data_IF_868858450838
#
_entry.id   IF_868858450838
#
_cell.length_a   1.000
_cell.length_b   1.000
_cell.length_c   1.000
_cell.angle_alpha   90.00
_cell.angle_beta   90.00
_cell.angle_gamma   90.00
#
_symmetry.space_group_name_H-M   'P 1'
#
loop_
_entity.id
_entity.type
_entity.pdbx_description
1 polymer ?
#
# COMPACT_ATOMS: atom_id res chain seq x y z
N UNK A 1 5.27 -10.56 -10.67
CA UNK A 1 4.09 -9.91 -10.58
C UNK A 1 3.26 -10.65 -11.50
N UNK A 2 1.83 -11.26 -10.79
CA UNK A 2 1.07 -12.30 -11.98
C UNK A 2 0.26 -11.70 -12.79
N UNK A 3 0.22 -11.35 -14.44
CA UNK A 3 -0.40 -10.99 -14.87
C UNK A 3 -0.08 -9.89 -15.35
N UNK A 4 1.38 -9.45 -15.55
CA UNK A 4 1.81 -8.21 -15.69
C UNK A 4 2.22 -8.23 -17.34
N UNK A 5 2.33 -9.85 -18.08
CA UNK A 5 2.78 -9.55 -19.11
C UNK A 5 1.31 -10.22 -20.22
N UNK A 6 -0.01 -9.98 -19.66
CA UNK A 6 -1.15 -10.05 -20.26
C UNK A 6 -1.16 -9.03 -20.86
N UNK A 7 -2.13 -8.95 -22.39
CA UNK A 7 -2.70 -7.91 -22.89
C UNK A 7 -3.53 -6.98 -21.86
N UNK A 8 -4.42 -7.62 -21.22
CA UNK A 8 -5.50 -7.16 -20.13
C UNK A 8 -4.66 -6.77 -19.40
N UNK A 9 -5.37 -5.06 -18.54
CA UNK A 9 -4.90 -4.78 -17.39
C UNK A 9 -5.41 -5.25 -16.18
N UNK A 10 -6.78 -6.16 -16.32
CA UNK A 10 -7.65 -6.46 -15.47
C UNK A 10 -7.37 -7.81 -15.00
N UNK A 11 -6.26 -8.43 -15.87
CA UNK A 11 -6.03 -9.91 -15.29
C UNK A 11 -4.59 -9.36 -14.03
N UNK A 12 -3.79 -8.20 -13.80
CA UNK A 12 -3.32 -8.21 -13.19
C UNK A 12 -3.92 -8.51 -11.34
N UNK A 13 -2.93 -9.39 -10.84
CA UNK A 13 -3.11 -10.32 -9.68
C UNK A 13 -3.75 -9.21 -8.21
N UNK A 14 -2.82 -8.06 -8.46
CA UNK A 14 -3.13 -7.25 -7.09
C UNK A 14 -4.52 -6.40 -7.58
N UNK A 15 -4.61 -6.39 -9.04
CA UNK A 15 -5.69 -5.86 -9.12
C UNK A 15 -7.21 -6.04 -8.45
N UNK A 16 -7.29 -7.66 -8.70
CA UNK A 16 -8.25 -8.40 -8.24
C UNK A 16 -7.92 -8.37 -6.32
N UNK A 17 -7.20 -8.47 -5.90
CA UNK A 17 -6.75 -8.59 -4.55
C UNK A 17 -7.22 -7.26 -3.74
N UNK A 18 -6.81 -5.80 -4.41
CA UNK A 18 -7.69 -4.88 -4.48
C UNK A 18 -8.72 -4.70 -4.06
N UNK A 19 -9.84 -5.29 -5.21
CA UNK A 19 -11.65 -5.79 -5.04
C UNK A 19 -12.01 -6.47 -3.81
N UNK A 20 -11.18 -7.40 -3.69
CA UNK A 20 -11.69 -8.52 -2.72
C UNK A 20 -11.12 -7.78 -1.42
N UNK A 21 -10.61 -6.74 -0.75
CA UNK A 21 -10.43 -5.71 0.04
C UNK A 21 -11.64 -5.32 0.22
N UNK A 22 -12.32 -4.65 -0.66
CA UNK A 22 -13.51 -3.85 -0.86
C UNK A 22 -14.66 -4.80 -0.58
N UNK A 23 -14.30 -5.76 -1.28
CA UNK A 23 -15.74 -6.75 -1.16
C UNK A 23 -16.08 -7.30 0.58
N UNK A 24 -14.79 -7.60 0.89
CA UNK A 24 -14.89 -7.73 2.73
C UNK A 24 -15.06 -6.84 3.40
N UNK A 25 -14.40 -5.78 3.19
CA UNK A 25 -14.72 -4.32 3.61
C UNK A 25 -16.53 -4.03 3.65
N UNK A 26 -17.18 -4.27 2.88
CA UNK A 26 -18.21 -3.93 2.26
C UNK A 26 -19.55 -4.81 2.66
N UNK A 27 -18.49 -6.25 3.22
CA UNK A 27 -19.39 -7.18 3.71
C UNK A 27 -19.25 -7.40 5.59
N UNK A 28 -18.17 -6.81 6.09
CA UNK A 28 -17.76 -6.78 7.38
C UNK A 28 -18.98 -5.27 7.90
N UNK A 29 -19.24 -4.48 6.81
CA UNK A 29 -20.04 -3.17 7.45
C UNK A 29 -21.21 -3.70 7.15
N UNK A 30 -21.61 -4.56 6.48
CA UNK A 30 -23.28 -4.76 6.77
C UNK A 30 -23.56 -6.18 7.55
N UNK A 31 -22.43 -6.23 8.24
CA UNK A 31 -23.00 -7.25 9.87
C UNK A 31 -23.53 -6.58 10.82
N UNK A 32 -24.98 -7.42 11.34
CA UNK A 32 -25.62 -6.19 12.04
C UNK A 32 -25.18 -6.06 13.66
N UNK A 33 -23.82 -6.88 13.66
CA UNK A 33 -22.83 -6.48 14.67
C UNK A 33 -22.07 -4.95 14.52
N UNK A 34 -21.99 -4.56 13.87
CA UNK A 34 -21.02 -3.77 13.21
C UNK A 34 -21.73 -2.23 13.13
N UNK A 35 -20.96 -1.50 13.53
CA UNK A 35 -21.52 -0.30 13.41
C UNK A 35 -20.62 0.19 12.26
N UNK A 36 -21.06 0.32 11.16
CA UNK A 36 -20.65 0.63 9.69
C UNK A 36 -19.89 2.49 9.50
N UNK A 37 -20.36 2.59 10.73
CA UNK A 37 -19.63 4.33 10.92
C UNK A 37 -18.77 4.29 11.72
N UNK A 38 -17.90 3.34 12.42
CA UNK A 38 -17.12 2.96 13.24
C UNK A 38 -15.54 2.04 12.60
N UNK A 39 -15.56 2.14 11.43
CA UNK A 39 -14.61 0.76 10.38
C UNK A 39 -13.29 1.41 10.27
N UNK A 40 -12.55 0.91 10.86
CA UNK A 40 -10.69 1.01 10.23
C UNK A 40 -10.52 -0.01 9.56
N UNK A 41 -9.39 -0.21 8.67
CA UNK A 41 -8.04 -0.89 8.34
C UNK A 41 -7.15 -0.95 9.23
N UNK A 42 -6.13 -2.28 9.13
CA UNK A 42 -4.70 -1.76 9.89
C UNK A 42 -3.90 -2.81 8.91
N UNK A 43 -2.88 -2.63 9.16
CA UNK A 43 -1.70 -3.34 8.35
C UNK A 43 -0.14 -3.14 8.19
N UNK A 44 0.15 -4.11 8.09
CA UNK A 44 2.19 -3.86 7.45
C UNK A 44 2.53 -4.55 6.28
N UNK A 45 3.21 -3.67 5.70
CA UNK A 45 4.25 -4.41 4.52
C UNK A 45 2.87 -4.20 3.21
N UNK A 46 2.90 -5.78 2.56
CA UNK A 46 1.59 -6.30 1.80
C UNK A 46 0.20 -5.48 2.63
N UNK A 47 -0.04 -6.08 3.98
CA UNK A 47 -0.90 -5.52 4.52
C UNK A 47 -1.30 -4.12 4.86
N UNK A 48 -0.41 -3.45 4.72
CA UNK A 48 -0.54 -2.03 4.57
C UNK A 48 -0.72 -1.39 3.23
N UNK A 49 -0.28 -1.78 2.13
CA UNK A 49 -0.44 -1.16 0.74
C UNK A 49 -1.93 -1.94 0.85
N UNK A 50 -2.57 -2.88 1.16
CA UNK A 50 -4.00 -3.28 0.87
C UNK A 50 -5.44 -2.83 1.88
N UNK A 51 -4.51 -2.17 2.87
CA UNK A 51 -5.12 -1.33 3.52
C UNK A 51 -5.68 -0.27 2.92
N UNK A 52 -4.45 0.78 2.38
CA UNK A 52 -4.69 2.19 1.94
C UNK A 52 -5.39 1.99 0.75
N UNK A 53 -5.37 0.86 0.08
CA UNK A 53 -6.11 0.46 -1.14
C UNK A 53 -7.47 0.18 -0.79
N UNK A 54 -7.83 -0.03 0.41
CA UNK A 54 -9.18 -0.31 0.32
C UNK A 54 -9.41 0.83 1.27
N UNK A 55 -8.79 1.62 2.10
CA UNK A 55 -9.53 3.07 2.22
C UNK A 55 -9.43 4.08 0.65
N UNK A 56 -8.81 4.07 -0.29
CA UNK A 56 -9.11 4.81 -0.79
C UNK A 56 -10.03 4.36 -2.09
N UNK A 57 -10.87 3.17 -2.04
CA UNK A 57 -11.99 2.77 -2.84
C UNK A 57 -12.87 2.54 -2.26
N UNK A 58 -12.82 2.55 -0.67
CA UNK A 58 -13.85 2.42 0.40
C UNK A 58 -14.22 3.83 1.49
N UNK A 59 -14.66 4.81 0.77
CA UNK A 59 -14.32 6.19 1.38
C UNK A 59 -15.14 6.25 3.34
N UNK A 60 -16.50 5.14 3.02
CA UNK A 60 -16.28 4.70 4.60
C UNK A 60 -15.96 4.40 5.18
N UNK A 61 -14.46 3.65 5.01
CA UNK A 61 -13.57 3.83 6.32
C UNK A 61 -13.26 5.43 6.93
N UNK A 62 -13.18 4.86 8.52
CA UNK A 62 -12.68 6.21 8.84
C UNK A 62 -11.39 6.51 9.28
N UNK A 63 -10.63 5.16 9.74
CA UNK A 63 -9.61 5.11 10.28
C UNK A 63 -8.32 4.46 9.11
N UNK A 64 -7.21 4.55 8.39
CA UNK A 64 -6.25 3.72 8.33
C UNK A 64 -4.95 3.96 9.15
N UNK A 65 -4.29 3.19 9.82
CA UNK A 65 -3.51 3.04 10.18
C UNK A 65 -2.08 1.78 9.50
N UNK A 66 -1.17 2.27 9.22
CA UNK A 66 -0.22 0.96 8.32
C UNK A 66 1.14 0.79 8.74
N UNK A 67 1.88 0.66 8.35
CA UNK A 67 3.18 0.88 8.51
C UNK A 67 4.07 -0.13 7.47
N UNK A 68 4.64 0.79 6.75
CA UNK A 68 6.15 0.32 5.56
C UNK A 68 4.90 -0.21 4.45
N UNK A 69 4.08 0.33 4.52
CA UNK A 69 3.52 -0.36 3.18
C UNK A 69 3.51 -0.43 1.84
N UNK A 70 3.69 -1.81 1.26
CA UNK A 70 4.42 -2.12 -0.04
C UNK A 70 3.28 -1.94 -1.26
N UNK A 71 3.60 -2.00 -2.29
CA UNK A 71 2.62 -1.99 -3.37
C UNK A 71 2.90 -0.50 -3.96
N UNK A 72 3.86 0.51 -3.60
CA UNK A 72 3.85 1.86 -4.02
C UNK A 72 5.17 2.08 -5.21
N UNK A 73 4.81 3.02 -5.40
CA UNK A 73 5.98 3.67 -6.35
C UNK A 73 7.04 2.78 -6.99
N UNK A 74 6.63 1.66 -7.79
CA UNK A 74 7.46 0.35 -8.37
C UNK A 74 8.24 1.42 -9.28
N UNK A 75 7.96 1.95 -10.04
CA UNK A 75 9.16 2.88 -11.05
C UNK A 75 10.44 3.72 -10.16
N UNK A 76 10.12 4.25 -8.90
CA UNK A 76 10.96 4.64 -8.50
C UNK A 76 11.88 3.76 -7.99
N UNK A 77 11.15 2.61 -7.28
CA UNK A 77 12.35 1.74 -6.93
C UNK A 77 13.25 1.08 -7.64
N UNK A 78 12.20 0.66 -8.89
CA UNK A 78 13.56 0.29 -10.03
C UNK A 78 14.36 1.28 -10.01
N UNK A 79 14.11 2.69 -10.46
CA UNK A 79 15.26 3.68 -11.03
C UNK A 79 16.07 3.56 -9.78
N UNK A 80 16.24 3.29 -8.56
CA UNK A 80 16.91 3.64 -7.39
C UNK A 80 17.66 2.52 -7.42
N UNK A 81 17.72 1.01 -7.96
CA UNK A 81 18.04 -0.36 -7.90
C UNK A 81 17.55 -0.79 -6.28
N UNK A 82 16.40 -0.62 -6.11
CA UNK A 82 16.25 -0.96 -4.52
C UNK A 82 14.81 -1.85 -4.86
N UNK A 83 15.45 -3.08 -5.77
CA UNK A 83 14.72 -4.22 -6.32
C UNK A 83 14.99 -5.21 -5.34
N UNK A 84 14.95 -5.43 -4.17
CA UNK A 84 15.26 -6.33 -3.36
C UNK A 84 14.18 -6.69 -2.85
N UNK A 85 14.41 -7.55 -1.88
CA UNK A 85 12.99 -7.99 -0.73
C UNK A 85 11.86 -7.90 -1.92
N UNK A 86 10.60 -7.01 -1.20
CA UNK A 86 9.55 -6.88 -1.78
C UNK A 86 9.22 -6.99 -3.03
N UNK A 87 10.33 -6.32 -3.46
CA UNK A 87 9.81 -5.84 -5.11
C UNK A 87 11.37 -6.51 -5.91
N UNK A 88 11.74 -7.78 -5.57
CA UNK A 88 12.51 -8.76 -6.27
C UNK A 88 11.98 -9.01 -7.58
N UNK A 89 10.54 -9.07 -7.14
CA UNK A 89 10.29 -9.41 -8.93
C UNK A 89 10.02 -8.76 -10.03
N UNK A 90 9.96 -7.54 -9.84
CA UNK A 90 10.54 -6.68 -11.26
C UNK A 90 11.77 -7.27 -11.90
N UNK A 91 12.84 -7.08 -11.08
CA UNK A 91 14.11 -8.01 -11.62
C UNK A 91 14.16 -8.98 -12.39
N UNK A 92 13.00 -9.95 -11.46
CA UNK A 92 12.97 -11.49 -12.30
C UNK A 92 12.07 -11.26 -13.47
N UNK A 93 11.07 -10.32 -13.44
CA UNK A 93 10.20 -10.36 -14.36
C UNK A 93 11.64 -9.46 -15.74
N UNK A 94 11.82 -8.37 -15.54
CA UNK A 94 12.91 -7.85 -16.53
C UNK A 94 13.81 -8.97 -17.32
N UNK A 95 14.20 -9.60 -16.37
CA UNK A 95 15.48 -10.42 -16.48
C UNK A 95 14.92 -11.81 -17.72
N UNK A 96 13.42 -12.21 -17.25
CA UNK A 96 12.67 -13.30 -17.90
C UNK A 96 12.27 -12.91 -19.32
N UNK A 97 10.96 -11.87 -19.28
CA UNK A 97 10.19 -11.43 -20.19
C UNK A 97 10.49 -10.09 -21.02
N UNK A 98 11.46 -9.25 -20.71
CA UNK A 98 12.07 -8.31 -21.05
C UNK A 98 13.51 -7.51 -21.32
N UNK A 99 14.37 -8.73 -21.60
CA UNK A 99 15.83 -8.48 -21.37
C UNK A 99 16.60 -7.03 -21.59
N UNK A 100 15.84 -6.76 -22.74
CA UNK A 100 17.04 -5.67 -23.43
C UNK A 100 15.99 -4.32 -23.19
N UNK A 101 14.73 -4.77 -21.72
CA UNK A 101 14.00 -3.68 -21.52
C UNK A 101 13.16 -2.16 -22.43
N UNK A 102 12.69 -2.87 -23.20
CA UNK A 102 12.10 -2.93 -24.70
C UNK A 102 10.61 -2.12 -23.92
N UNK A 103 10.22 -2.77 -23.39
CA UNK A 103 8.75 -2.85 -23.22
C UNK A 103 8.49 -1.71 -21.66
N UNK A 104 10.08 -1.25 -20.83
CA UNK A 104 9.46 -0.81 -19.10
C UNK A 104 8.63 0.01 -19.36
N UNK A 105 8.40 1.20 -20.37
CA UNK A 105 7.12 2.49 -20.55
C UNK A 105 5.92 1.70 -20.19
N UNK A 106 5.74 0.45 -20.99
CA UNK A 106 4.56 -0.39 -21.04
C UNK A 106 3.94 -0.85 -19.65
N UNK A 107 5.12 -1.77 -18.95
CA UNK A 107 5.53 -2.43 -17.80
C UNK A 107 5.16 -1.41 -16.84
N UNK A 108 5.69 -0.02 -16.70
CA UNK A 108 4.89 0.44 -15.48
C UNK A 108 3.82 1.49 -15.70
N UNK A 109 3.76 1.68 -16.81
CA UNK A 109 1.87 2.28 -17.31
C UNK A 109 1.47 1.19 -16.24
N UNK A 110 1.63 -0.28 -16.87
CA UNK A 110 0.94 -1.06 -16.53
C UNK A 110 0.42 -1.80 -14.86
N UNK A 111 1.94 -1.57 -13.95
CA UNK A 111 1.91 -1.37 -12.58
C UNK A 111 1.32 -0.38 -11.79
N UNK A 112 0.87 0.67 -12.65
CA UNK A 112 -0.02 2.07 -12.44
C UNK A 112 -1.22 1.76 -11.77
N UNK A 113 -1.88 1.10 -12.13
CA UNK A 113 -2.79 0.27 -12.01
C UNK A 113 -3.20 -0.37 -10.45
N UNK A 114 -1.99 -1.14 -9.61
CA UNK A 114 -1.97 -1.50 -8.66
C UNK A 114 -0.38 -0.84 -8.05
N UNK A 115 -0.66 0.50 -8.42
CA UNK A 115 0.10 1.39 -7.29
C UNK A 115 -0.53 1.99 -6.69
N UNK A 116 -0.28 1.98 -5.45
CA UNK A 116 -1.26 2.53 -4.18
C UNK A 116 -1.15 4.05 -4.36
N UNK A 117 0.01 4.45 -4.54
CA UNK A 117 0.37 6.44 -4.92
C UNK A 117 -0.70 6.91 -5.41
N UNK A 118 -1.10 5.79 -6.87
CA UNK A 118 -2.31 6.60 -7.49
C UNK A 118 -3.88 6.41 -7.18
N UNK A 119 -3.78 6.03 -6.24
CA UNK A 119 -5.14 6.22 -5.49
C UNK A 119 -5.10 6.87 -4.02
N UNK A 120 -3.67 7.05 -3.63
CA UNK A 120 -3.87 7.68 -2.30
C UNK A 120 -4.15 9.18 -2.52
N UNK A 121 -4.72 9.96 -2.96
CA UNK A 121 -5.58 11.13 -3.07
C UNK A 121 -7.10 11.32 -3.16
N UNK A 122 -7.60 9.41 -3.12
CA UNK A 122 -9.10 9.26 -3.12
C UNK A 122 -9.13 9.05 -1.48
N UNK A 123 -7.99 8.55 -0.80
CA UNK A 123 -8.33 8.29 0.38
C UNK A 123 -9.62 9.65 1.22
N UNK A 124 -10.44 9.34 1.86
CA UNK A 124 -10.68 10.05 2.83
C UNK A 124 -10.56 9.53 4.95
N UNK A 125 -10.17 8.60 4.73
CA UNK A 125 -9.90 7.93 6.14
C UNK A 125 -8.99 8.83 6.98
N UNK A 126 -8.63 8.85 8.39
CA UNK A 126 -7.61 9.45 8.65
C UNK A 126 -6.12 8.72 8.53
N UNK A 127 -5.20 9.10 8.21
CA UNK A 127 -4.32 8.01 8.00
C UNK A 127 -3.07 8.22 9.15
N UNK A 128 -2.40 7.10 9.26
CA UNK A 128 -1.39 7.06 10.17
C UNK A 128 -0.12 6.19 9.59
N UNK A 129 0.88 6.57 9.25
CA UNK A 129 2.07 5.63 8.06
C UNK A 129 2.93 5.30 9.30
N UNK A 130 3.78 4.44 9.63
CA UNK A 130 4.65 3.76 10.50
C UNK A 130 5.53 3.68 9.33
N UNK A 131 7.28 4.24 9.62
CA UNK A 131 7.74 4.13 8.53
C UNK A 131 9.27 4.26 9.02
N UNK A 132 9.98 3.26 9.40
CA UNK A 132 11.43 2.85 9.27
C UNK A 132 12.54 3.43 8.03
N UNK A 133 13.06 4.08 8.49
CA UNK A 133 14.33 4.80 7.44
C UNK A 133 15.40 3.94 6.98
N UNK A 134 15.67 2.92 7.70
CA UNK A 134 16.50 2.24 7.47
C UNK A 134 15.91 0.69 6.29
N UNK A 135 14.61 0.52 6.20
CA UNK A 135 14.00 -0.49 5.21
C UNK A 135 14.49 -0.43 4.14
N UNK A 136 14.87 -1.69 3.94
CA UNK A 136 15.51 -2.06 2.33
C UNK A 136 14.97 -2.99 1.66
N UNK A 137 13.71 -3.73 2.39
CA UNK A 137 12.59 -4.10 1.89
C UNK A 137 11.65 -3.67 1.03
N UNK A 138 11.73 -2.42 1.82
CA UNK A 138 10.25 -1.32 1.27
C UNK A 138 10.65 -0.14 1.44
N UNK A 139 11.23 0.73 0.37
CA UNK A 139 12.32 1.48 0.33
C UNK A 139 11.42 2.89 1.18
N UNK A 140 11.91 3.48 2.04
CA UNK A 140 11.18 5.00 2.82
C UNK A 140 10.67 5.93 1.28
N UNK A 141 11.05 5.77 0.46
CA UNK A 141 10.73 7.14 -0.48
C UNK A 141 9.84 6.73 -1.12
N UNK A 142 9.51 5.22 -1.25
CA UNK A 142 8.35 4.92 -1.72
C UNK A 142 6.94 4.88 -1.33
N UNK A 143 7.31 5.01 0.42
CA UNK A 143 6.33 5.14 1.13
C UNK A 143 5.97 6.63 1.60
N UNK A 144 6.70 7.39 1.76
CA UNK A 144 7.25 9.23 1.16
C UNK A 144 6.21 9.18 0.14
N UNK A 145 6.09 8.82 -1.27
CA UNK A 145 5.46 8.84 -2.78
C UNK A 145 3.41 9.01 -1.82
N UNK A 146 3.47 7.61 -1.56
CA UNK A 146 2.22 7.43 -1.67
C UNK A 146 1.25 8.49 0.09
N UNK A 147 2.47 8.59 1.29
CA UNK A 147 2.08 9.59 1.87
C UNK A 147 2.21 10.92 1.52
N UNK A 148 3.01 11.98 0.73
CA UNK A 148 2.84 13.00 0.36
C UNK A 148 1.19 13.10 -0.92
N UNK A 149 0.92 11.93 -1.25
CA UNK A 149 -0.26 12.35 -1.92
C UNK A 149 -1.71 12.11 -1.55
N UNK A 150 -1.55 11.63 -0.02
CA UNK A 150 -2.81 11.50 0.76
C UNK A 150 -2.99 12.78 1.24
N UNK A 151 -4.47 13.22 0.75
CA UNK A 151 -5.01 14.65 1.15
C UNK A 151 -5.71 14.27 2.29
N UNK A 152 -6.69 13.73 3.26
CA UNK A 152 -6.85 13.83 4.12
C UNK A 152 -6.13 14.07 5.27
N UNK A 153 -6.32 14.37 6.36
CA UNK A 153 -5.63 14.38 7.92
C UNK A 153 -5.01 13.03 8.14
N UNK A 154 -3.77 13.43 8.07
CA UNK A 154 -2.65 12.46 8.17
C UNK A 154 -1.69 12.66 8.98
N UNK A 155 -0.40 11.40 9.62
CA UNK A 155 0.14 11.76 10.54
C UNK A 155 1.46 10.67 9.65
N UNK A 156 2.62 10.71 10.14
CA UNK A 156 3.57 9.88 9.90
C UNK A 156 4.32 9.80 11.55
N UNK A 157 4.57 8.54 11.68
CA UNK A 157 6.18 7.99 12.81
C UNK A 157 6.96 7.38 12.24
N UNK A 158 7.95 8.11 12.52
CA UNK A 158 9.37 8.27 12.16
C UNK A 158 10.17 7.42 12.88
N UNK A 159 10.60 6.12 12.78
CA UNK A 159 11.71 5.47 13.42
C UNK A 159 12.94 5.57 12.52
N UNK A 160 14.24 6.27 12.68
CA UNK A 160 15.60 6.55 12.32
C UNK A 160 16.23 5.25 11.71
N UNK A 161 16.17 4.60 12.87
CA UNK A 161 16.76 3.39 12.64
C UNK A 161 16.30 1.89 12.60
N UNK A 162 15.13 1.97 12.21
CA UNK A 162 14.34 0.89 12.22
C UNK A 162 14.56 0.27 10.55
N UNK A 163 14.55 -0.98 10.55
CA UNK A 163 14.40 -1.68 8.88
C UNK A 163 12.92 -2.00 8.62
N UNK A 164 12.74 -2.74 8.23
CA UNK A 164 11.75 -3.64 7.94
C UNK A 164 11.20 -4.86 9.10
N UNK A 165 10.63 -4.12 9.96
CA UNK A 165 10.68 -4.95 11.28
C UNK A 165 10.04 -3.71 12.08
N UNK A 166 8.90 -4.69 13.26
CA UNK A 166 8.36 -4.47 14.32
C UNK A 166 8.79 -2.91 15.13
N UNK A 167 7.63 -2.04 15.00
CA UNK A 167 8.00 -0.25 14.91
C UNK A 167 8.02 -0.57 16.34
N UNK A 168 8.40 0.09 17.64
CA UNK A 168 8.45 -0.45 18.90
C UNK A 168 7.33 0.85 19.15
N UNK A 169 6.70 0.78 20.22
CA UNK A 169 5.90 1.75 20.66
C UNK A 169 4.49 1.90 19.14
N UNK A 170 4.56 1.30 17.96
CA UNK A 170 3.79 1.91 16.93
C UNK A 170 2.33 1.35 17.51
N UNK A 171 1.92 0.03 17.81
CA UNK A 171 0.73 -0.41 18.42
C UNK A 171 0.20 0.03 18.98
N UNK A 172 0.58 1.07 20.19
CA UNK A 172 0.32 2.06 21.52
C UNK A 172 -0.16 3.02 20.30
N UNK A 173 0.36 3.82 19.13
CA UNK A 173 -0.18 5.35 19.05
C UNK A 173 -1.20 4.42 17.73
N UNK A 174 -1.30 3.26 17.58
CA UNK A 174 -2.74 2.74 16.68
C UNK A 174 -3.80 2.57 17.57
N UNK A 175 -3.43 1.95 18.35
CA UNK A 175 -4.86 2.06 19.68
C UNK A 175 -5.16 3.20 20.16
N UNK A 176 -4.34 4.54 20.17
CA UNK A 176 -4.63 5.79 20.66
C UNK A 176 -5.34 6.58 19.51
N UNK A 177 -5.11 6.06 18.68
CA UNK A 177 -5.92 6.49 17.21
C UNK A 177 -6.88 6.12 16.97
N UNK A 178 -7.53 4.92 17.08
CA UNK A 178 -8.39 3.56 17.04
C UNK A 178 -9.48 4.29 18.17
N UNK A 179 -9.34 4.38 19.07
CA UNK A 179 -10.02 5.48 20.49
C UNK A 179 -10.99 6.35 20.22
N UNK A 180 -10.59 7.14 18.65
CA UNK A 180 -11.02 7.93 18.27
C UNK A 180 -12.73 7.71 17.75
N UNK A 181 -12.66 6.35 17.59
CA UNK A 181 -13.80 5.93 16.93
C UNK A 181 -14.58 5.24 18.30
N UNK A 182 -14.65 5.21 19.35
CA UNK A 182 -15.18 4.88 20.23
C UNK A 182 -15.91 5.92 21.34
#
# INVERSE_FOLDING_TARGET
>A
IRGLDDSDSDNLYFRQVFLDTVILAKTVMAMDIVDENRVAVYGGSQGGGLSLACAALVPEIKIAAVHYPFLADYKRVWQTEMTNGAYAELKDYFRSFDPEHTREEEVFTKLGYIDIQHLADRIKAKVMIGVGLMDDTVPPSAQFAVYNKIKSEKKMAIYPDFKHEPLLGYSDKVYLMLKELI
#
